data_IF_013034997365
#
_entry.id   IF_013034997365
#
_cell.length_a   1.000
_cell.length_b   1.000
_cell.length_c   1.000
_cell.angle_alpha   90.00
_cell.angle_beta   90.00
_cell.angle_gamma   90.00
#
_symmetry.space_group_name_H-M   'P 1'
#
loop_
_entity.id
_entity.type
_entity.pdbx_description
1 polymer ?
#
# COMPACT_ATOMS: atom_id res chain seq x y z
N UNK A 1 77.62 -36.79 14.32
CA UNK A 1 76.56 -37.66 14.01
C UNK A 1 75.59 -36.70 13.75
N UNK A 2 75.07 -35.50 12.78
CA UNK A 2 74.30 -35.75 12.07
C UNK A 2 73.43 -35.96 12.31
N UNK A 3 72.30 -35.20 12.29
CA UNK A 3 71.75 -34.61 10.98
C UNK A 3 70.47 -33.80 10.64
N UNK A 4 70.20 -32.63 10.31
CA UNK A 4 69.04 -31.87 9.29
C UNK A 4 67.88 -32.31 9.89
N UNK A 5 66.95 -31.24 9.69
CA UNK A 5 66.50 -30.10 9.08
C UNK A 5 65.01 -29.46 9.62
N UNK A 6 64.89 -28.18 9.44
CA UNK A 6 63.65 -28.37 8.75
C UNK A 6 62.52 -27.03 9.58
N UNK A 7 62.99 -25.90 9.02
CA UNK A 7 61.96 -24.47 9.87
C UNK A 7 60.89 -24.94 8.49
N UNK A 8 59.57 -24.34 9.18
CA UNK A 8 58.69 -24.35 8.39
C UNK A 8 57.35 -23.44 8.98
N UNK A 9 57.95 -21.80 9.00
CA UNK A 9 57.17 -21.14 9.34
C UNK A 9 55.92 -20.65 7.99
N UNK A 10 54.70 -21.43 8.17
CA UNK A 10 53.71 -20.93 7.48
C UNK A 10 53.10 -19.16 8.09
N UNK A 11 53.60 -18.61 7.98
CA UNK A 11 53.12 -17.00 8.00
C UNK A 11 51.67 -16.88 6.98
N UNK A 12 50.87 -17.66 7.47
CA UNK A 12 49.12 -17.04 7.23
C UNK A 12 49.64 -15.53 7.07
N UNK A 13 49.09 -15.44 5.44
CA UNK A 13 48.67 -13.70 5.00
C UNK A 13 47.46 -13.68 5.64
N UNK A 14 47.09 -12.95 6.93
CA UNK A 14 46.22 -12.29 6.77
C UNK A 14 45.95 -11.33 6.05
N UNK A 15 45.00 -11.37 4.75
CA UNK A 15 44.87 -10.45 3.87
C UNK A 15 43.79 -9.28 5.02
N UNK A 16 43.79 -8.59 5.78
CA UNK A 16 43.33 -7.68 6.23
C UNK A 16 42.23 -7.09 4.70
N UNK A 17 40.97 -7.21 4.52
CA UNK A 17 40.22 -6.96 4.15
C UNK A 17 39.50 -5.52 4.67
N UNK A 18 40.31 -4.33 4.10
CA UNK A 18 40.09 -3.11 4.89
C UNK A 18 38.34 -2.94 4.91
N UNK A 19 37.84 -3.22 6.05
CA UNK A 19 36.32 -3.30 6.41
C UNK A 19 35.59 -2.12 5.64
N UNK A 20 36.51 -1.04 5.48
CA UNK A 20 36.03 0.51 5.18
C UNK A 20 35.58 0.04 4.13
N UNK A 21 35.90 -1.09 3.01
CA UNK A 21 35.41 -0.80 1.83
C UNK A 21 33.77 -1.52 1.44
N UNK A 22 33.95 -2.40 2.41
CA UNK A 22 32.04 -3.19 3.02
C UNK A 22 31.31 -2.00 2.99
N UNK A 23 31.71 -1.48 4.01
CA UNK A 23 30.88 -0.19 4.52
C UNK A 23 30.51 0.68 3.16
N UNK A 24 31.29 1.51 2.33
CA UNK A 24 30.73 2.40 1.39
C UNK A 24 29.95 1.77 0.32
N UNK A 25 30.16 0.42 0.28
CA UNK A 25 28.67 -0.29 -0.48
C UNK A 25 27.42 -0.15 -0.17
N UNK A 26 27.16 -0.61 0.84
CA UNK A 26 25.86 -0.58 1.48
C UNK A 26 25.40 0.21 2.47
N UNK A 27 25.18 1.66 1.76
CA UNK A 27 25.06 2.57 3.16
C UNK A 27 24.09 2.72 3.71
N UNK A 28 22.97 2.22 3.17
CA UNK A 28 21.40 2.24 3.69
C UNK A 28 21.72 0.87 5.01
N UNK A 29 22.33 -0.28 5.13
CA UNK A 29 21.94 -1.07 5.79
C UNK A 29 23.36 -0.76 7.16
N UNK A 30 24.64 -0.32 6.96
CA UNK A 30 25.72 0.22 7.46
C UNK A 30 25.07 1.08 8.43
N UNK A 31 24.26 2.08 7.69
CA UNK A 31 23.86 3.33 8.48
C UNK A 31 22.76 2.87 9.91
N UNK A 32 22.46 2.00 9.66
CA UNK A 32 21.68 1.49 10.89
C UNK A 32 22.48 0.98 11.86
N UNK A 33 23.31 -0.05 11.27
CA UNK A 33 24.08 -0.64 12.28
C UNK A 33 25.46 0.20 12.91
N UNK A 34 25.59 1.15 12.54
CA UNK A 34 26.62 1.89 13.13
C UNK A 34 25.79 3.26 13.59
N UNK A 35 24.22 3.10 14.10
CA UNK A 35 23.87 4.09 14.85
C UNK A 35 23.90 5.44 14.05
N UNK A 36 24.07 5.62 13.16
CA UNK A 36 24.20 6.90 12.33
C UNK A 36 23.18 6.52 11.02
N UNK A 37 21.87 6.79 11.62
CA UNK A 37 20.67 7.75 10.08
C UNK A 37 21.18 8.98 9.31
N UNK A 38 21.76 8.74 7.96
CA UNK A 38 21.57 9.36 7.37
C UNK A 38 20.53 11.01 7.55
N UNK A 39 20.71 12.44 7.40
CA UNK A 39 19.51 13.23 7.72
C UNK A 39 18.25 13.12 7.23
N UNK A 40 18.56 12.48 5.39
CA UNK A 40 17.56 11.98 4.43
C UNK A 40 16.76 11.24 5.21
N UNK A 41 16.93 10.01 5.89
CA UNK A 41 16.82 8.52 6.36
C UNK A 41 16.12 9.08 7.57
N UNK A 42 16.26 10.01 8.41
CA UNK A 42 16.01 10.70 9.56
C UNK A 42 14.33 11.30 9.50
N UNK A 43 14.14 12.09 8.42
CA UNK A 43 13.14 12.68 7.69
C UNK A 43 12.20 11.45 7.83
N UNK A 44 12.03 10.89 6.77
CA UNK A 44 11.50 9.69 6.39
C UNK A 44 11.11 8.99 7.81
N UNK A 45 11.83 8.25 8.37
CA UNK A 45 11.62 7.59 10.09
C UNK A 45 10.49 8.58 10.79
N UNK A 46 10.93 9.84 10.55
CA UNK A 46 10.42 10.32 11.82
C UNK A 46 8.73 11.06 11.10
N UNK A 47 8.72 11.06 9.72
CA UNK A 47 7.57 11.45 9.14
C UNK A 47 6.50 9.93 9.55
N UNK A 48 7.05 8.33 9.50
CA UNK A 48 6.59 7.12 9.62
C UNK A 48 6.08 7.17 11.11
N UNK A 49 6.83 7.65 11.73
CA UNK A 49 6.12 7.97 13.52
C UNK A 49 5.19 8.96 13.40
N UNK A 50 5.45 9.80 13.07
CA UNK A 50 4.13 11.03 13.30
C UNK A 50 3.02 10.56 12.64
N UNK A 51 3.05 10.18 11.49
CA UNK A 51 1.43 9.19 10.77
C UNK A 51 1.21 8.24 11.98
N UNK A 52 2.04 7.11 12.09
CA UNK A 52 1.79 5.85 12.96
C UNK A 52 0.83 7.29 14.38
N UNK A 53 1.73 8.12 15.00
CA UNK A 53 0.92 8.52 16.09
C UNK A 53 -0.57 9.09 15.96
N UNK A 54 -0.54 9.60 14.88
CA UNK A 54 -1.63 10.23 14.05
C UNK A 54 -2.74 9.21 13.77
N UNK A 55 -1.97 8.23 13.05
CA UNK A 55 -3.36 6.82 12.61
C UNK A 55 -3.83 6.40 13.87
N UNK A 56 -3.16 5.77 15.35
CA UNK A 56 -3.39 5.33 16.26
C UNK A 56 -4.44 6.17 16.85
N UNK A 57 -4.39 7.72 17.41
CA UNK A 57 -5.34 8.54 17.30
C UNK A 57 -6.61 8.42 17.10
N UNK A 58 -6.73 8.09 15.38
CA UNK A 58 -7.87 8.19 14.57
C UNK A 58 -8.64 6.86 14.75
N UNK A 59 -8.09 6.24 15.41
CA UNK A 59 -8.66 4.17 15.63
C UNK A 59 -9.31 3.91 14.22
N UNK A 60 -8.10 3.86 13.09
CA UNK A 60 -8.44 3.44 11.51
C UNK A 60 -9.15 4.85 10.49
N UNK A 61 -9.47 5.51 11.08
CA UNK A 61 -10.36 7.16 10.30
C UNK A 61 -9.08 7.41 9.91
N UNK A 62 -9.53 8.68 9.16
CA UNK A 62 -8.72 9.12 7.95
C UNK A 62 -7.87 9.82 9.07
N UNK A 63 -6.41 10.11 8.89
CA UNK A 63 -5.96 11.49 9.46
C UNK A 63 -5.84 12.56 9.05
N UNK A 64 -6.16 13.47 10.18
CA UNK A 64 -6.10 14.91 9.66
C UNK A 64 -6.82 15.56 8.67
N UNK A 65 -8.22 14.97 8.52
CA UNK A 65 -9.68 15.37 8.07
C UNK A 65 -10.06 16.40 9.02
N UNK A 66 -9.98 17.53 8.78
CA UNK A 66 -11.38 18.58 9.00
C UNK A 66 -12.48 18.35 8.92
N UNK A 67 -13.45 19.63 9.65
CA UNK A 67 -14.22 18.95 9.49
C UNK A 67 -15.26 18.95 7.88
N UNK A 68 -14.44 19.65 7.27
CA UNK A 68 -14.95 19.94 5.52
C UNK A 68 -14.90 18.47 4.54
N UNK A 69 -14.23 17.29 5.52
CA UNK A 69 -14.05 16.19 5.02
C UNK A 69 -15.33 15.45 4.97
N UNK A 70 -16.09 15.42 6.15
CA UNK A 70 -17.26 14.89 6.04
C UNK A 70 -18.32 15.10 5.50
N UNK A 71 -18.00 16.69 4.94
CA UNK A 71 -19.59 17.26 3.93
C UNK A 71 -18.77 16.76 3.00
N UNK A 72 -17.82 16.99 2.66
CA UNK A 72 -17.40 16.75 1.23
C UNK A 72 -17.27 14.84 0.57
N UNK A 73 -17.44 14.33 1.80
CA UNK A 73 -17.98 13.05 1.37
C UNK A 73 -19.52 12.47 1.46
N UNK A 74 -20.28 13.34 2.14
CA UNK A 74 -21.39 12.90 1.97
C UNK A 74 -22.17 13.91 0.59
N UNK A 75 -21.23 15.10 0.42
CA UNK A 75 -21.84 15.58 -0.83
C UNK A 75 -21.77 14.81 -2.44
N UNK A 76 -20.35 13.76 -2.12
CA UNK A 76 -19.61 13.15 -3.10
C UNK A 76 -20.66 11.64 -3.25
N UNK A 77 -21.52 11.01 -2.10
CA UNK A 77 -22.28 10.18 -2.23
C UNK A 77 -23.52 10.76 -2.62
N UNK A 78 -24.26 11.53 -1.88
CA UNK A 78 -25.00 12.17 -2.91
C UNK A 78 -25.21 12.65 -4.32
N UNK A 79 -24.05 13.00 -5.08
CA UNK A 79 -24.05 13.29 -6.42
C UNK A 79 -24.12 11.51 -6.69
N UNK A 80 -23.22 10.59 -6.22
CA UNK A 80 -23.38 9.09 -6.87
C UNK A 80 -25.06 9.03 -6.59
N UNK A 81 -25.82 9.21 -5.85
CA UNK A 81 -27.13 8.48 -5.68
C UNK A 81 -27.85 9.16 -6.87
N UNK A 82 -27.87 10.85 -7.26
CA UNK A 82 -28.39 11.20 -7.79
C UNK A 82 -28.04 10.53 -9.53
N UNK A 83 -26.81 10.56 -9.88
CA UNK A 83 -26.54 10.06 -11.08
C UNK A 83 -26.88 8.28 -11.45
N UNK A 84 -26.70 7.51 -10.45
CA UNK A 84 -27.53 5.81 -10.48
C UNK A 84 -28.45 5.78 -10.01
N UNK A 85 -29.45 6.74 -9.80
CA UNK A 85 -30.89 6.84 -9.27
C UNK A 85 -30.92 5.74 -7.99
N UNK A 86 -29.71 5.52 -7.37
CA UNK A 86 -29.77 4.22 -6.11
C UNK A 86 -30.16 4.88 -4.83
N UNK A 87 -31.68 4.56 -4.49
CA UNK A 87 -32.26 4.57 -3.23
C UNK A 87 -31.21 4.25 -2.26
N UNK A 88 -31.48 3.54 -1.52
CA UNK A 88 -30.92 2.92 -0.19
C UNK A 88 -29.40 2.17 -0.67
N UNK A 89 -28.16 2.58 -1.05
CA UNK A 89 -27.08 1.65 -1.33
C UNK A 89 -26.77 0.45 -0.27
N UNK A 90 -27.65 0.25 0.51
CA UNK A 90 -27.04 -0.83 1.31
C UNK A 90 -28.08 -1.90 1.14
N UNK A 91 -29.43 -1.40 0.28
CA UNK A 91 -30.31 -2.82 0.16
C UNK A 91 -30.70 -2.93 -1.16
N UNK A 92 -30.55 -4.49 -1.32
CA UNK A 92 -30.54 -4.79 -2.99
C UNK A 92 -31.93 -4.44 -2.89
N UNK A 93 -32.48 -4.23 -4.55
CA UNK A 93 -33.16 -3.94 -5.37
C UNK A 93 -34.16 -5.17 -6.04
N UNK A 94 -36.04 -5.12 -4.89
CA UNK A 94 -36.74 -6.22 -5.38
C UNK A 94 -37.22 -6.08 -6.91
N UNK A 95 -36.74 -7.21 -7.56
CA UNK A 95 -37.36 -7.18 -8.85
C UNK A 95 -38.71 -7.58 -9.24
N UNK A 96 -39.68 -6.87 -9.47
CA UNK A 96 -41.10 -7.64 -9.69
C UNK A 96 -40.96 -7.64 -11.21
N UNK A 97 -41.53 -8.39 -12.27
CA UNK A 97 -41.71 -8.78 -13.52
C UNK A 97 -43.03 -8.30 -13.73
N UNK A 98 -43.73 -7.87 -14.17
CA UNK A 98 -45.49 -7.84 -14.76
C UNK A 98 -45.22 -8.63 -16.19
N UNK A 99 -46.27 -9.56 -15.47
CA UNK A 99 -46.24 -10.75 -16.85
C UNK A 99 -46.61 -10.02 -18.35
N UNK A 100 -46.05 -9.96 -19.19
CA UNK A 100 -46.37 -9.17 -20.75
C UNK A 100 -47.54 -9.60 -21.23
N UNK A 101 -48.56 -8.72 -21.63
CA UNK A 101 -49.60 -8.57 -22.38
C UNK A 101 -49.34 -9.61 -23.32
N UNK A 102 -49.77 -11.09 -23.68
CA UNK A 102 -49.77 -11.62 -25.08
C UNK A 102 -50.45 -11.48 -26.20
N UNK A 103 -51.96 -10.50 -25.70
CA UNK A 103 -52.78 -9.98 -26.76
C UNK A 103 -52.26 -9.10 -27.77
N UNK A 104 -51.50 -8.05 -27.63
CA UNK A 104 -51.28 -7.08 -28.70
C UNK A 104 -49.74 -8.05 -29.67
N UNK A 105 -49.29 -8.66 -28.69
CA UNK A 105 -47.83 -9.07 -29.90
C UNK A 105 -48.82 -10.05 -31.31
N UNK A 106 -49.92 -10.32 -30.68
CA UNK A 106 -50.98 -11.08 -32.15
C UNK A 106 -51.45 -10.37 -32.74
N UNK A 107 -51.69 -9.47 -32.81
CA UNK A 107 -52.35 -8.21 -33.43
C UNK A 107 -51.61 -7.37 -34.73
N UNK A 108 -50.47 -7.30 -34.51
CA UNK A 108 -49.13 -6.55 -35.03
C UNK A 108 -48.77 -7.84 -36.55
N UNK A 109 -49.18 -8.92 -36.07
CA UNK A 109 -48.48 -9.69 -37.72
C UNK A 109 -50.12 -10.56 -38.86
N UNK A 110 -50.94 -9.72 -38.64
CA UNK A 110 -51.87 -10.42 -39.21
C UNK A 110 -53.03 -9.30 -40.07
N UNK A 111 -52.49 -7.64 -40.27
CA UNK A 111 -52.63 -6.95 -41.08
C UNK A 111 -51.74 -6.69 -42.46
N UNK A 112 -51.86 -7.49 -43.33
CA UNK A 112 -51.38 -6.40 -44.96
C UNK A 112 -51.54 -7.74 -45.65
N UNK A 113 -52.77 -8.04 -46.48
CA UNK A 113 -52.73 -8.47 -47.68
C UNK A 113 -54.18 -8.32 -48.20
#
# INVERSE_FOLDING_TARGET
MASSSGVKLFSGVLKSFSSRQIYSRNFGASSIALGKLDPVQQIFVDQIKKYKDLSAKQGGGPVEVGPDYKQSKDDAIDRLSKMYNVGDPLKFPEFNFAEPDLEQQNISSLGDN
#
